data_IF_101793698365
#
_entry.id   IF_101793698365
#
_cell.length_a   1.000
_cell.length_b   1.000
_cell.length_c   1.000
_cell.angle_alpha   90.00
_cell.angle_beta   90.00
_cell.angle_gamma   90.00
#
_symmetry.space_group_name_H-M   'P 1'
#
loop_
_entity.id
_entity.type
_entity.pdbx_description
1 polymer ?
#
# COMPACT_ATOMS: atom_id res chain seq x y z
N UNK A 1 11.10 2.96 -18.33
CA UNK A 1 12.15 3.87 -19.55
C UNK A 1 12.05 5.44 -18.97
N UNK A 2 12.76 6.13 -19.31
CA UNK A 2 12.85 7.65 -19.42
C UNK A 2 12.03 8.49 -20.11
N UNK A 3 12.40 9.85 -20.25
CA UNK A 3 11.42 10.94 -21.27
C UNK A 3 12.57 11.16 -22.32
N UNK A 4 13.64 11.27 -22.19
CA UNK A 4 15.08 11.19 -23.15
C UNK A 4 14.89 10.09 -24.45
N UNK A 5 14.61 8.74 -23.28
CA UNK A 5 14.24 7.58 -23.96
C UNK A 5 13.40 7.05 -24.86
N UNK A 6 12.14 7.64 -24.35
CA UNK A 6 10.96 7.48 -25.26
C UNK A 6 10.69 8.14 -26.30
N UNK A 7 11.13 9.85 -26.26
CA UNK A 7 11.32 10.49 -27.82
C UNK A 7 12.18 9.42 -28.67
N UNK A 8 13.62 9.38 -28.04
CA UNK A 8 14.35 8.54 -29.21
C UNK A 8 13.76 7.45 -30.06
N UNK A 9 12.37 6.59 -28.67
CA UNK A 9 11.98 5.63 -30.25
C UNK A 9 11.20 6.10 -30.77
N UNK A 10 10.72 7.19 -30.91
CA UNK A 10 9.58 8.10 -32.03
C UNK A 10 10.67 8.77 -33.03
N UNK A 11 12.10 8.71 -32.61
CA UNK A 11 12.86 9.62 -33.33
C UNK A 11 12.76 11.10 -33.34
N UNK A 12 12.17 11.69 -32.19
CA UNK A 12 11.90 12.91 -31.62
C UNK A 12 12.77 13.24 -30.97
N UNK A 13 13.62 14.57 -30.93
CA UNK A 13 14.15 15.92 -30.21
C UNK A 13 13.24 16.33 -29.16
N UNK A 14 12.19 16.45 -29.20
CA UNK A 14 11.08 17.50 -28.61
C UNK A 14 9.64 17.08 -28.97
N UNK A 15 8.62 17.09 -28.49
CA UNK A 15 7.10 16.68 -28.36
C UNK A 15 6.54 17.92 -28.65
N UNK A 16 7.14 19.09 -28.61
CA UNK A 16 6.28 20.35 -28.22
C UNK A 16 6.21 20.70 -30.10
N UNK A 17 4.93 21.00 -30.30
CA UNK A 17 4.01 21.09 -31.53
C UNK A 17 3.43 19.71 -32.25
N UNK A 18 3.67 18.98 -31.81
CA UNK A 18 3.20 17.69 -31.74
C UNK A 18 1.77 17.75 -31.31
N UNK A 19 0.54 17.59 -32.39
CA UNK A 19 -0.71 17.20 -31.41
C UNK A 19 -1.02 15.70 -30.84
N UNK A 20 -2.26 15.33 -30.87
CA UNK A 20 -2.17 14.07 -29.74
C UNK A 20 -2.20 12.81 -31.48
N UNK A 21 -3.52 13.57 -31.64
CA UNK A 21 -3.81 12.24 -32.90
C UNK A 21 -2.52 12.76 -33.92
N UNK A 22 -1.80 13.60 -34.15
CA UNK A 22 -0.15 12.82 -35.22
C UNK A 22 0.38 12.24 -34.33
N UNK A 23 0.24 12.19 -32.83
CA UNK A 23 1.56 10.82 -32.26
C UNK A 23 0.79 9.77 -32.17
N UNK A 24 -0.51 9.98 -32.12
CA UNK A 24 -1.05 8.26 -32.30
C UNK A 24 -0.79 8.06 -33.41
N UNK A 25 -1.32 8.87 -34.99
CA UNK A 25 -0.81 8.36 -36.20
C UNK A 25 0.45 7.63 -35.99
N UNK A 26 1.75 8.70 -36.18
CA UNK A 26 3.38 8.38 -35.75
C UNK A 26 3.35 6.50 -35.19
N UNK A 27 2.45 6.71 -33.89
CA UNK A 27 2.09 5.24 -33.02
C UNK A 27 2.14 4.31 -33.91
N UNK A 28 0.88 4.58 -34.69
CA UNK A 28 0.05 3.66 -35.71
C UNK A 28 1.18 2.83 -36.84
N UNK A 29 1.86 3.62 -37.33
CA UNK A 29 2.68 4.03 -38.39
C UNK A 29 4.15 2.62 -37.40
N UNK A 30 4.31 3.03 -36.87
CA UNK A 30 5.47 2.64 -35.94
C UNK A 30 5.33 1.30 -35.25
N UNK A 31 4.42 0.98 -35.07
CA UNK A 31 3.22 0.06 -34.97
C UNK A 31 3.25 -1.26 -35.53
N UNK A 32 2.96 -0.51 -37.01
CA UNK A 32 2.53 -1.71 -38.17
C UNK A 32 4.23 -2.23 -38.40
N UNK A 33 4.80 -0.98 -38.81
CA UNK A 33 6.37 -1.70 -38.85
C UNK A 33 7.25 -2.65 -38.01
N UNK A 34 7.14 -2.20 -36.99
CA UNK A 34 7.46 -2.87 -35.65
C UNK A 34 6.93 -4.40 -34.82
N UNK A 35 6.12 -4.58 -35.48
CA UNK A 35 4.92 -5.37 -35.04
C UNK A 35 5.23 -6.97 -35.17
N UNK A 36 5.64 -7.96 -34.27
CA UNK A 36 6.34 -9.42 -34.57
C UNK A 36 5.71 -10.37 -35.60
N UNK A 37 4.44 -9.65 -36.03
CA UNK A 37 3.88 -10.56 -37.71
C UNK A 37 4.36 -10.11 -38.64
N UNK A 38 4.95 -8.67 -38.48
CA UNK A 38 5.91 -8.47 -39.81
C UNK A 38 7.12 -8.91 -39.97
N UNK A 39 7.49 -9.16 -41.18
CA UNK A 39 8.57 -9.82 -41.24
C UNK A 39 10.06 -9.37 -41.31
N UNK A 40 9.97 -7.86 -40.42
CA UNK A 40 11.31 -6.49 -39.54
C UNK A 40 10.72 -6.88 -38.19
N UNK A 41 9.71 -7.26 -37.98
CA UNK A 41 9.21 -7.17 -36.34
C UNK A 41 9.94 -7.73 -35.37
N UNK A 42 10.27 -7.49 -34.22
CA UNK A 42 10.62 -7.57 -32.85
C UNK A 42 9.39 -7.75 -31.96
N UNK A 43 8.84 -8.38 -30.96
CA UNK A 43 8.44 -8.71 -29.78
C UNK A 43 9.00 -7.50 -28.59
N UNK A 44 10.03 -7.82 -29.16
CA UNK A 44 11.03 -6.30 -27.98
C UNK A 44 10.77 -5.41 -28.50
N UNK A 45 11.05 -4.95 -29.78
CA UNK A 45 10.49 -3.88 -30.12
C UNK A 45 9.35 -2.92 -30.32
N UNK A 46 8.46 -3.82 -30.03
CA UNK A 46 7.04 -3.68 -30.12
C UNK A 46 6.92 -2.98 -29.00
N UNK A 47 7.26 -4.19 -28.00
CA UNK A 47 6.96 -3.72 -26.17
C UNK A 47 7.70 -2.39 -25.72
N UNK A 48 8.70 -1.92 -25.89
CA UNK A 48 9.48 -1.07 -26.26
C UNK A 48 9.04 -0.07 -26.96
N UNK A 49 7.68 0.27 -27.92
CA UNK A 49 7.22 1.27 -28.94
C UNK A 49 5.98 1.65 -28.18
N UNK A 50 5.64 0.43 -27.51
CA UNK A 50 4.41 0.71 -26.57
C UNK A 50 4.64 1.69 -25.74
N UNK A 51 5.43 0.87 -24.43
CA UNK A 51 6.12 1.53 -23.31
C UNK A 51 6.21 3.17 -23.43
N UNK A 52 7.15 3.26 -24.53
CA UNK A 52 7.20 4.69 -24.95
C UNK A 52 6.38 5.44 -25.46
N UNK A 53 5.28 4.97 -26.12
CA UNK A 53 3.95 5.66 -26.04
C UNK A 53 2.69 6.05 -25.01
N UNK A 54 2.92 4.97 -24.34
CA UNK A 54 2.07 4.89 -22.93
C UNK A 54 2.70 6.39 -22.08
N UNK A 55 4.48 6.29 -21.73
CA UNK A 55 5.23 6.80 -21.05
C UNK A 55 4.95 8.24 -21.76
N UNK A 56 4.59 8.88 -23.20
CA UNK A 56 5.02 10.27 -23.61
C UNK A 56 3.22 10.27 -23.37
N UNK A 57 2.51 9.77 -23.50
CA UNK A 57 0.93 10.24 -23.50
C UNK A 57 0.57 10.53 -22.31
N UNK A 58 1.03 9.87 -21.33
CA UNK A 58 0.95 10.00 -19.52
C UNK A 58 1.78 11.08 -19.17
N UNK A 59 3.50 11.83 -19.69
CA UNK A 59 4.01 12.78 -19.06
C UNK A 59 4.45 13.68 -20.05
N UNK A 60 3.86 13.23 -21.55
CA UNK A 60 3.95 14.26 -22.49
C UNK A 60 2.64 15.36 -22.18
N UNK A 61 3.13 16.23 -22.85
CA UNK A 61 2.26 17.61 -22.46
C UNK A 61 0.69 17.34 -23.30
N UNK A 62 0.22 16.30 -24.05
CA UNK A 62 -0.89 15.97 -24.85
C UNK A 62 -2.00 15.79 -22.93
N UNK A 63 -1.78 16.00 -21.71
CA UNK A 63 -2.83 15.53 -20.74
C UNK A 63 -3.08 17.20 -20.25
N UNK A 64 -3.17 18.20 -21.07
CA UNK A 64 -3.77 19.75 -20.64
C UNK A 64 -5.27 19.67 -21.55
N UNK A 65 -5.52 18.33 -22.57
CA UNK A 65 -6.47 18.21 -23.23
C UNK A 65 -7.62 17.45 -22.66
N UNK A 66 -7.24 16.94 -21.45
CA UNK A 66 -8.17 15.44 -21.29
C UNK A 66 -9.33 16.21 -20.05
N UNK A 67 -8.58 16.88 -19.05
CA UNK A 67 -9.23 17.26 -17.58
C UNK A 67 -10.33 18.15 -18.72
N UNK A 68 -10.47 18.96 -19.56
CA UNK A 68 -11.21 19.99 -19.92
C UNK A 68 -12.36 19.46 -20.92
N UNK A 69 -12.82 18.17 -20.94
CA UNK A 69 -14.55 17.96 -21.25
C UNK A 69 -15.13 18.30 -20.57
N UNK A 70 -15.70 18.74 -19.39
CA UNK A 70 -16.41 18.87 -18.52
C UNK A 70 -16.04 20.43 -18.13
N UNK A 71 -16.18 21.36 -18.89
CA UNK A 71 -17.07 22.82 -18.82
C UNK A 71 -17.04 23.67 -19.89
N UNK A 72 -17.17 23.36 -21.54
CA UNK A 72 -17.73 24.80 -22.26
C UNK A 72 -18.44 25.22 -21.61
N UNK A 73 -17.75 26.41 -20.56
CA UNK A 73 -18.32 27.90 -21.06
C UNK A 73 -17.49 28.10 -22.37
N UNK A 74 -18.53 28.93 -23.00
CA UNK A 74 -18.08 29.61 -23.87
C UNK A 74 -17.30 31.11 -23.31
N UNK A 75 -16.22 30.64 -23.70
CA UNK A 75 -15.29 32.11 -23.26
C UNK A 75 -15.83 32.74 -24.80
N UNK A 76 -16.44 33.56 -24.85
CA UNK A 76 -16.29 34.64 -25.80
C UNK A 76 -14.81 35.18 -26.18
N UNK A 77 -14.92 35.18 -27.17
CA UNK A 77 -12.85 36.09 -28.05
C UNK A 77 -13.45 37.21 -27.93
N UNK A 78 -13.95 37.99 -27.39
CA UNK A 78 -14.35 39.36 -26.40
C UNK A 78 -13.33 39.25 -25.01
N UNK A 79 -13.18 38.60 -24.50
CA UNK A 79 -12.72 38.53 -23.30
C UNK A 79 -11.12 38.90 -23.24
N UNK A 80 -10.24 37.96 -24.62
CA UNK A 80 -9.14 38.10 -24.77
C UNK A 80 -8.35 39.71 -25.35
N UNK A 81 -9.73 40.58 -25.69
CA UNK A 81 -9.27 41.61 -26.26
C UNK A 81 -8.90 42.79 -24.80
N UNK A 82 -9.29 42.56 -23.31
CA UNK A 82 -9.02 43.21 -22.08
C UNK A 82 -7.83 42.75 -21.62
N UNK A 83 -6.87 42.59 -22.12
CA UNK A 83 -5.23 42.51 -21.75
C UNK A 83 -5.04 44.47 -21.86
N UNK A 84 -5.64 45.00 -21.18
CA UNK A 84 -5.31 46.47 -20.67
C UNK A 84 -4.06 45.85 -19.71
N UNK A 85 -2.97 46.88 -20.03
CA UNK A 85 -1.85 46.82 -19.44
C UNK A 85 -1.61 46.81 -17.91
N UNK A 86 -2.00 45.39 -17.35
CA UNK A 86 -1.79 45.51 -15.95
C UNK A 86 -0.26 46.15 -15.74
N UNK A 87 -0.18 47.47 -14.84
CA UNK A 87 0.69 48.45 -14.74
C UNK A 87 2.10 47.03 -14.03
N UNK A 88 3.15 47.22 -14.28
CA UNK A 88 4.53 46.83 -13.63
C UNK A 88 4.02 46.47 -12.14
N UNK A 89 3.46 47.28 -11.11
CA UNK A 89 3.28 47.24 -9.92
C UNK A 89 2.23 46.36 -9.21
N UNK A 90 1.20 46.58 -10.54
CA UNK A 90 -0.25 45.47 -9.89
C UNK A 90 0.25 43.73 -10.40
N UNK A 91 0.86 43.87 -11.54
CA UNK A 91 1.67 41.98 -11.72
C UNK A 91 2.66 42.25 -9.97
N UNK A 92 3.31 42.73 -10.08
CA UNK A 92 3.95 42.96 -8.62
C UNK A 92 2.96 42.59 -7.39
N UNK A 93 2.10 42.96 -7.19
CA UNK A 93 1.77 43.06 -6.12
C UNK A 93 0.33 41.72 -5.97
N UNK A 94 -0.01 41.46 -6.69
CA UNK A 94 -1.17 39.94 -7.43
C UNK A 94 0.34 38.95 -7.11
N UNK A 95 1.70 38.71 -7.70
CA UNK A 95 2.71 37.85 -7.20
C UNK A 95 2.99 37.53 -6.14
N UNK A 96 2.85 38.67 -4.87
CA UNK A 96 2.75 38.60 -3.53
C UNK A 96 1.86 37.93 -2.79
N UNK A 97 0.70 38.56 -3.46
CA UNK A 97 -0.60 37.68 -2.73
C UNK A 97 -0.46 36.13 -3.16
N UNK A 98 -0.57 36.04 -4.60
CA UNK A 98 -0.36 34.47 -4.60
C UNK A 98 0.51 33.98 -3.94
N UNK A 99 1.60 34.21 -3.78
CA UNK A 99 2.67 33.74 -2.92
C UNK A 99 2.24 33.60 -1.63
N UNK A 100 1.58 34.61 -0.73
CA UNK A 100 0.95 34.75 0.53
C UNK A 100 0.29 33.45 0.52
N UNK A 101 -0.69 33.42 -0.27
CA UNK A 101 -1.82 32.36 -0.39
C UNK A 101 -0.84 31.17 -0.33
N UNK A 102 -0.07 30.85 -1.22
CA UNK A 102 1.08 29.72 -1.49
C UNK A 102 1.55 28.91 -0.36
N UNK A 103 2.23 30.32 0.19
CA UNK A 103 2.99 29.94 1.81
C UNK A 103 1.96 29.29 3.03
N UNK A 104 0.85 30.09 2.48
CA UNK A 104 -0.86 29.37 4.08
C UNK A 104 -1.12 28.12 3.49
N UNK A 105 -0.99 28.05 2.19
CA UNK A 105 -1.21 26.73 1.52
C UNK A 105 -0.50 25.58 2.25
N UNK A 106 0.64 25.90 1.54
CA UNK A 106 1.90 24.99 2.54
C UNK A 106 1.84 24.67 3.41
N UNK A 107 2.18 25.72 4.22
CA UNK A 107 1.72 25.44 5.92
C UNK A 107 0.77 24.38 6.13
N UNK A 108 -0.63 24.95 6.16
CA UNK A 108 -1.53 23.74 6.62
C UNK A 108 -1.67 22.17 6.06
N UNK A 109 -0.50 22.54 4.82
CA UNK A 109 0.03 20.87 3.80
C UNK A 109 1.08 20.04 4.76
N UNK A 110 1.78 21.34 5.28
CA UNK A 110 2.62 20.51 6.34
C UNK A 110 2.40 20.47 7.70
N UNK A 111 1.13 20.86 8.30
CA UNK A 111 0.54 20.47 9.64
C UNK A 111 -0.44 19.40 9.32
N UNK A 112 -0.55 19.01 7.98
CA UNK A 112 -1.46 17.36 7.84
C UNK A 112 -0.92 16.54 7.88
N UNK A 113 0.52 16.74 6.93
CA UNK A 113 1.08 15.54 6.93
C UNK A 113 1.94 14.89 8.26
N UNK A 114 2.38 15.80 8.97
CA UNK A 114 3.09 15.92 10.59
C UNK A 114 1.51 14.99 11.80
N UNK A 115 0.33 15.41 11.35
CA UNK A 115 -0.91 14.71 11.73
C UNK A 115 -0.75 13.43 11.39
N UNK A 116 -0.89 13.04 10.62
CA UNK A 116 -0.76 11.96 10.00
C UNK A 116 0.42 10.59 10.51
N UNK A 117 1.54 11.47 10.15
CA UNK A 117 3.15 10.78 10.48
C UNK A 117 2.21 10.13 12.12
N UNK A 118 1.85 11.42 13.40
CA UNK A 118 2.07 11.13 14.24
C UNK A 118 0.62 9.98 14.09
N UNK A 119 -0.36 9.92 13.98
CA UNK A 119 -0.94 8.67 13.79
C UNK A 119 -0.91 7.78 13.77
N UNK A 120 0.54 7.47 12.41
CA UNK A 120 0.94 6.43 11.94
C UNK A 120 1.37 5.83 13.09
N UNK A 121 2.47 6.69 13.51
CA UNK A 121 3.28 6.11 14.89
C UNK A 121 2.82 5.95 15.93
N UNK A 122 1.46 6.33 16.23
CA UNK A 122 0.58 5.77 17.56
C UNK A 122 0.18 4.25 17.06
N UNK A 123 -0.49 4.06 15.89
CA UNK A 123 -0.84 3.07 15.04
C UNK A 123 0.29 1.59 15.62
N UNK A 124 1.53 2.10 14.91
CA UNK A 124 2.79 1.41 14.99
C UNK A 124 3.25 1.08 16.31
N UNK A 125 3.29 1.68 17.59
CA UNK A 125 3.54 1.66 18.72
C UNK A 125 2.68 0.42 19.33
N UNK A 126 1.13 1.20 19.13
CA UNK A 126 0.25 -0.03 19.71
C UNK A 126 0.33 -1.32 19.30
N UNK A 127 0.39 -1.04 17.62
CA UNK A 127 0.74 -2.83 17.30
C UNK A 127 1.77 -3.79 17.44
N UNK A 128 2.91 -2.57 17.89
CA UNK A 128 4.25 -3.65 18.54
C UNK A 128 4.16 -4.02 19.52
N UNK A 129 3.68 -3.37 20.79
CA UNK A 129 3.02 -3.91 21.76
C UNK A 129 2.07 -4.75 21.82
N UNK A 130 0.77 -4.97 20.75
CA UNK A 130 0.32 -6.29 20.99
C UNK A 130 1.05 -7.33 20.19
N UNK A 131 1.80 -7.54 19.15
CA UNK A 131 2.42 -8.17 18.86
C UNK A 131 3.37 -9.11 19.91
N UNK A 132 3.74 -8.08 20.45
CA UNK A 132 4.73 -8.66 21.65
C UNK A 132 3.90 -9.37 23.20
N UNK A 133 2.61 -8.65 23.47
CA UNK A 133 1.57 -9.20 24.15
C UNK A 133 1.46 -10.66 23.45
N UNK A 134 1.20 -10.92 22.33
CA UNK A 134 0.48 -12.21 21.85
C UNK A 134 1.37 -12.99 21.79
N UNK A 135 2.98 -13.25 20.93
CA UNK A 135 3.88 -13.84 21.43
C UNK A 135 4.27 -14.24 22.63
N UNK A 136 4.22 -13.55 23.61
CA UNK A 136 4.16 -13.75 25.08
C UNK A 136 3.25 -14.78 25.71
N UNK A 137 2.19 -14.70 25.34
CA UNK A 137 0.85 -15.56 25.77
C UNK A 137 0.86 -16.75 25.04
N UNK A 138 1.15 -16.62 23.58
CA UNK A 138 1.78 -17.98 22.62
C UNK A 138 2.58 -18.58 23.55
N UNK A 139 3.82 -18.08 23.73
CA UNK A 139 5.15 -18.69 24.59
C UNK A 139 4.26 -19.29 25.65
N UNK A 140 3.62 -18.91 26.64
CA UNK A 140 2.55 -19.15 28.56
C UNK A 140 2.14 -20.68 27.55
N UNK A 141 0.82 -20.42 26.33
CA UNK A 141 0.55 -21.76 26.11
C UNK A 141 1.45 -22.86 25.50
N UNK A 142 2.60 -22.66 24.95
CA UNK A 142 3.49 -23.68 24.69
C UNK A 142 3.91 -24.48 25.66
N UNK A 143 4.35 -23.41 26.85
CA UNK A 143 4.93 -24.21 28.08
C UNK A 143 4.20 -24.76 28.76
N UNK A 144 2.69 -24.32 28.92
CA UNK A 144 1.91 -25.21 29.66
C UNK A 144 1.50 -26.19 29.28
N UNK A 145 1.56 -26.40 27.88
CA UNK A 145 1.12 -27.75 27.01
C UNK A 145 2.31 -29.01 26.90
N UNK A 146 3.69 -28.25 26.87
CA UNK A 146 4.74 -29.15 27.01
C UNK A 146 5.21 -29.74 28.72
N UNK A 147 4.74 -29.30 29.75
CA UNK A 147 4.55 -28.95 31.05
C UNK A 147 3.70 -30.37 31.55
N UNK A 148 1.97 -30.20 30.71
CA UNK A 148 1.47 -31.25 30.71
C UNK A 148 1.58 -32.77 30.18
N UNK A 149 2.17 -32.02 28.78
CA UNK A 149 2.73 -33.56 28.34
C UNK A 149 3.82 -34.16 28.97
N UNK A 150 4.80 -33.60 29.68
CA UNK A 150 5.86 -34.19 30.54
C UNK A 150 5.39 -35.13 31.73
N UNK A 151 4.29 -34.25 32.70
CA UNK A 151 3.30 -34.63 33.20
C UNK A 151 2.78 -36.32 33.09
N UNK A 152 2.21 -36.12 32.07
CA UNK A 152 1.49 -37.48 31.35
C UNK A 152 2.55 -38.41 31.17
N UNK A 153 3.73 -38.26 29.99
CA UNK A 153 5.14 -38.40 29.88
C UNK A 153 5.35 -39.48 31.16
N UNK A 154 5.36 -38.71 32.47
CA UNK A 154 6.22 -39.31 33.82
C UNK A 154 5.01 -40.46 34.65
N UNK A 155 3.58 -40.19 34.10
CA UNK A 155 2.64 -41.28 34.62
C UNK A 155 2.68 -42.05 33.62
N UNK A 156 2.89 -42.25 32.29
CA UNK A 156 3.14 -43.25 31.15
C UNK A 156 4.39 -44.28 31.02
N UNK A 157 5.41 -43.46 31.65
CA UNK A 157 6.71 -43.90 31.70
C UNK A 157 7.60 -44.69 33.06
N UNK A 158 7.84 -45.79 33.09
CA UNK A 158 8.49 -46.44 34.60
C UNK A 158 9.61 -45.36 34.75
N UNK A 159 9.48 -45.18 36.25
CA UNK A 159 10.93 -44.42 36.63
C UNK A 159 11.12 -46.05 37.53
N UNK A 160 12.74 -46.30 37.40
CA UNK A 160 13.37 -47.60 37.68
C UNK A 160 13.13 -47.96 39.00
N UNK A 161 12.97 -47.10 40.13
CA UNK A 161 12.81 -47.26 41.60
C UNK A 161 11.01 -47.32 41.60
N UNK A 162 10.58 -46.59 41.44
CA UNK A 162 8.53 -46.98 41.33
C UNK A 162 8.17 -48.14 41.04
N UNK A 163 9.10 -48.89 39.98
CA UNK A 163 8.73 -50.42 39.50
C UNK A 163 9.32 -51.15 40.58
N UNK A 164 10.78 -51.33 41.66
CA UNK A 164 10.57 -51.48 42.75
C UNK A 164 9.88 -51.54 43.91
N UNK A 165 9.24 -50.86 44.27
CA UNK A 165 8.64 -50.26 45.24
C UNK A 165 7.31 -50.21 45.46
N UNK A 166 6.94 -49.41 44.47
CA UNK A 166 5.22 -49.78 44.35
C UNK A 166 4.33 -50.25 43.03
N UNK A 167 3.30 -51.07 43.98
CA UNK A 167 1.95 -51.31 42.60
C UNK A 167 1.43 -50.32 42.28
N UNK A 168 1.90 -49.21 41.58
CA UNK A 168 0.98 -48.44 41.27
C UNK A 168 -0.03 -48.22 40.24
N UNK A 169 -0.86 -48.80 39.89
CA UNK A 169 -2.16 -48.59 38.69
C UNK A 169 -1.25 -47.77 37.26
N UNK A 170 -1.04 -48.44 36.68
CA UNK A 170 -0.72 -48.47 35.71
C UNK A 170 -1.64 -47.74 34.70
N UNK A 171 -1.60 -45.95 33.94
CA UNK A 171 -2.50 -46.00 33.32
C UNK A 171 -2.25 -46.44 31.59
N UNK A 172 -3.33 -46.99 31.10
CA UNK A 172 -3.18 -47.62 29.63
C UNK A 172 -2.62 -46.94 29.04
N UNK A 173 -2.07 -47.56 27.92
CA UNK A 173 -1.69 -47.04 26.44
C UNK A 173 -3.25 -46.03 25.96
N UNK A 174 -4.28 -46.80 25.96
CA UNK A 174 -5.71 -46.00 25.29
C UNK A 174 -5.96 -44.35 26.31
N UNK A 175 -5.58 -44.75 27.55
CA UNK A 175 -6.04 -43.66 28.42
C UNK A 175 -4.98 -42.62 28.38
N UNK A 176 -3.80 -43.34 27.84
CA UNK A 176 -2.61 -41.80 27.37
C UNK A 176 -3.41 -41.05 26.94
N UNK A 177 -2.82 -42.11 25.63
CA UNK A 177 -3.39 -41.07 24.39
C UNK A 177 -5.00 -40.52 23.32
N UNK A 178 -5.82 -40.78 24.81
CA UNK A 178 -7.07 -40.01 25.50
C UNK A 178 -6.54 -38.71 26.05
N UNK A 179 -5.67 -38.89 27.04
CA UNK A 179 -5.20 -37.19 28.03
C UNK A 179 -4.65 -36.71 27.18
N UNK A 180 -3.66 -37.15 26.25
CA UNK A 180 -2.80 -36.43 25.39
C UNK A 180 -3.83 -35.59 24.50
N UNK A 181 -4.42 -36.17 23.70
CA UNK A 181 -5.40 -35.89 22.26
C UNK A 181 -6.57 -34.62 23.03
N UNK A 182 -6.98 -34.68 24.45
CA UNK A 182 -7.37 -33.92 25.27
C UNK A 182 -6.80 -32.58 25.68
N UNK A 183 -5.37 -32.59 25.86
CA UNK A 183 -4.75 -31.87 26.56
C UNK A 183 -4.45 -30.97 24.80
N UNK A 184 -3.96 -31.80 23.80
CA UNK A 184 -3.29 -30.62 22.41
C UNK A 184 -4.75 -29.79 21.93
N UNK A 185 -5.69 -30.65 21.92
CA UNK A 185 -7.43 -30.50 21.65
C UNK A 185 -7.38 -28.89 22.29
N UNK A 186 -7.24 -28.71 23.63
CA UNK A 186 -7.34 -27.75 24.38
C UNK A 186 -6.40 -26.33 24.16
N UNK A 187 -5.29 -26.97 23.94
CA UNK A 187 -4.27 -25.76 23.38
C UNK A 187 -5.04 -25.27 22.09
N UNK A 188 -4.98 -26.23 21.49
CA UNK A 188 -5.54 -25.81 19.91
C UNK A 188 -6.72 -24.45 20.14
N UNK A 189 -7.44 -25.05 20.56
CA UNK A 189 -9.02 -24.22 20.69
C UNK A 189 -8.56 -22.88 21.86
N UNK A 190 -7.46 -23.15 22.51
CA UNK A 190 -6.68 -21.70 23.34
C UNK A 190 -6.16 -20.80 22.45
N UNK A 191 -5.59 -21.71 21.42
CA UNK A 191 -4.33 -21.09 20.49
C UNK A 191 -5.16 -20.32 19.63
N UNK A 192 -5.95 -20.63 19.01
CA UNK A 192 -7.47 -19.93 18.15
C UNK A 192 -7.88 -18.80 18.42
N UNK A 193 -7.84 -19.24 19.73
CA UNK A 193 -9.26 -18.08 20.63
C UNK A 193 -8.07 -16.85 20.35
N UNK A 194 -6.57 -17.30 21.09
CA UNK A 194 -5.97 -16.14 21.03
C UNK A 194 -5.46 -15.40 19.55
N UNK A 195 -5.47 -16.35 18.80
CA UNK A 195 -4.99 -15.68 17.27
C UNK A 195 -6.40 -14.35 16.81
N UNK A 196 -7.69 -15.48 16.93
CA UNK A 196 -8.61 -14.63 16.26
C UNK A 196 -9.01 -13.24 17.27
N UNK A 197 -8.87 -12.97 18.86
CA UNK A 197 -8.52 -12.08 19.23
C UNK A 197 -7.73 -10.83 19.18
N UNK A 198 -6.19 -11.78 18.75
CA UNK A 198 -5.50 -10.81 18.03
C UNK A 198 -5.81 -10.22 16.73
N UNK A 199 -6.15 -11.00 15.85
CA UNK A 199 -6.41 -10.43 14.80
C UNK A 199 -7.32 -9.20 14.54
N UNK A 200 -8.73 -9.51 15.59
CA UNK A 200 -9.50 -8.62 16.06
C UNK A 200 -9.29 -7.28 16.21
N UNK A 201 -8.32 -7.29 17.04
CA UNK A 201 -8.20 -5.83 17.70
C UNK A 201 -7.00 -5.12 17.07
N UNK A 202 -6.11 -6.33 15.68
CA UNK A 202 -5.16 -5.66 14.93
C UNK A 202 -6.09 -4.49 14.01
N UNK A 203 -6.91 -5.55 13.56
CA UNK A 203 -7.87 -4.49 12.38
C UNK A 203 -8.67 -3.64 12.95
N UNK A 204 -9.13 -3.72 14.02
CA UNK A 204 -9.79 -2.22 14.96
C UNK A 204 -9.07 -1.47 14.55
N UNK A 205 -7.37 -1.52 15.26
CA UNK A 205 -6.46 -0.30 15.38
C UNK A 205 -6.00 0.26 14.38
N UNK A 206 -5.50 -0.81 13.03
CA UNK A 206 -5.30 -0.24 11.88
C UNK A 206 -6.82 0.79 11.30
N UNK A 207 -8.40 0.29 11.41
CA UNK A 207 -9.33 1.03 11.08
C UNK A 207 -9.46 2.23 11.75
N UNK A 208 -9.34 1.91 12.95
CA UNK A 208 -9.88 3.50 14.13
C UNK A 208 -8.41 4.33 13.14
N UNK A 209 -7.41 4.08 13.30
CA UNK A 209 -6.27 4.63 12.55
C UNK A 209 -5.92 5.28 11.06
N UNK A 210 -6.41 4.38 10.20
CA UNK A 210 -7.26 5.30 8.84
C UNK A 210 -8.33 5.79 9.08
N UNK A 211 -9.21 5.93 9.81
CA UNK A 211 -10.37 6.67 10.10
C UNK A 211 -9.97 8.13 10.47
N UNK A 212 -9.08 8.27 11.36
CA UNK A 212 -8.53 9.10 11.82
C UNK A 212 -7.50 9.58 10.22
N UNK A 213 -6.80 9.55 10.30
CA UNK A 213 -6.32 9.83 8.65
C UNK A 213 -7.47 10.28 7.51
N UNK A 214 -8.43 9.64 7.14
CA UNK A 214 -9.62 10.07 6.73
C UNK A 214 -10.20 11.37 7.26
N UNK A 215 -10.79 11.20 8.56
CA UNK A 215 -11.55 12.36 9.08
C UNK A 215 -10.62 13.85 8.61
N UNK A 216 -9.48 13.53 8.95
CA UNK A 216 -8.14 14.72 8.80
C UNK A 216 -7.81 15.32 7.21
N UNK A 217 -8.29 14.50 6.37
CA UNK A 217 -8.16 14.75 5.09
C UNK A 217 -9.67 15.53 4.58
N UNK A 218 -11.02 15.17 4.82
CA UNK A 218 -11.91 15.48 4.86
C UNK A 218 -12.19 17.18 5.17
N UNK A 219 -11.86 17.10 6.51
CA UNK A 219 -11.73 18.58 7.32
C UNK A 219 -11.71 19.54 6.43
N UNK A 220 -10.73 19.34 5.08
CA UNK A 220 -10.28 20.51 4.18
C UNK A 220 -10.71 20.96 3.14
N UNK A 221 -11.48 19.95 2.32
CA UNK A 221 -12.35 20.45 1.26
C UNK A 221 -13.32 21.12 1.42
#
# INVERSE_FOLDING_TARGET
MNYSEALKVFGLNSINGITEEEFKIMYRKLARERHPDTNNGSSKDFVILKEAFDYLREYGSFHEKRKSKKKEKNINISDITTIETLSRDEVVRRYKEDRKVLENQLEVFEQSINAQEDTMLEIKNVVEKLMSDYENEKGKLQITLDEQIQELESKYKPSFFKQLLFFLPRMSKKEFWNKYNESVSQYTLKYESLNLSFFKIMVATYGEGLNKISQNLEHKN
#
